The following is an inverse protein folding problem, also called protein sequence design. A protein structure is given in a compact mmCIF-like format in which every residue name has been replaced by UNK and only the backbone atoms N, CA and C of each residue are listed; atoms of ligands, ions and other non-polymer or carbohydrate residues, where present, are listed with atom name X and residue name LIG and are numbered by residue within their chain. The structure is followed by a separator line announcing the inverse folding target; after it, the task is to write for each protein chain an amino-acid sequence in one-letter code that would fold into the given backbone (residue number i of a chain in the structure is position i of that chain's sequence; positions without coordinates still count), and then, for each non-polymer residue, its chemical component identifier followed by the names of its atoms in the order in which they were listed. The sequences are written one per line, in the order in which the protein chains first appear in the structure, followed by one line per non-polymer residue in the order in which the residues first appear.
data_IF_460131086707
#
_entry.id   IF_460131086707
#
_cell.length_a   1.000
_cell.length_b   1.000
_cell.length_c   1.000
_cell.angle_alpha   90.00
_cell.angle_beta   90.00
_cell.angle_gamma   90.00
#
_symmetry.space_group_name_H-M   'P 1'
#
loop_
_entity.id
_entity.type
_entity.pdbx_description
1 polymer ?
#
# COMPACT_ATOMS: atom_id res chain seq x y z
N UNK A 1 1.99 19.00 8.59
CA UNK A 1 0.91 17.82 8.19
C UNK A 1 -0.43 17.49 9.48
N UNK A 2 -1.19 17.28 9.27
CA UNK A 2 -2.39 16.63 9.68
C UNK A 2 -1.49 15.52 10.27
N UNK A 3 -2.16 15.06 11.83
CA UNK A 3 -1.41 13.75 12.58
C UNK A 3 -2.87 12.24 12.07
N UNK A 4 -2.70 11.73 11.37
CA UNK A 4 -3.04 10.47 10.94
C UNK A 4 -3.78 9.90 12.33
N UNK A 5 -4.56 9.52 12.62
CA UNK A 5 -5.52 8.42 13.94
C UNK A 5 -5.05 7.08 13.60
N UNK A 6 -5.20 6.63 14.75
CA UNK A 6 -4.69 5.41 14.55
C UNK A 6 -5.88 4.33 13.67
N UNK A 7 -7.05 5.11 13.53
CA UNK A 7 -8.16 4.46 12.98
C UNK A 7 -7.77 4.15 11.69
N UNK A 8 -7.35 6.07 11.01
CA UNK A 8 -7.10 6.21 9.80
C UNK A 8 -6.21 5.05 9.01
N UNK A 9 -5.03 5.42 9.80
CA UNK A 9 -4.00 4.38 9.57
C UNK A 9 -4.16 3.19 9.43
N UNK A 10 -5.18 2.42 10.78
CA UNK A 10 -5.26 0.52 9.95
C UNK A 10 -6.10 0.74 8.83
N UNK A 11 -7.54 1.62 8.42
CA UNK A 11 -8.23 1.89 7.46
C UNK A 11 -7.30 1.98 5.76
N UNK A 12 -6.40 2.92 6.41
CA UNK A 12 -5.10 3.03 4.79
C UNK A 12 -4.68 1.89 4.59
N UNK A 13 -4.17 1.18 5.47
CA UNK A 13 -3.36 0.05 5.52
C UNK A 13 -3.93 -1.34 5.17
N UNK A 14 -5.71 -1.55 5.61
CA UNK A 14 -6.45 -2.28 4.91
C UNK A 14 -6.41 -2.30 3.50
N UNK A 15 -6.89 -1.09 3.55
CA UNK A 15 -7.83 -0.97 1.63
C UNK A 15 -5.99 -1.05 0.73
N UNK A 16 -5.15 -0.78 1.25
CA UNK A 16 -4.09 -0.47 0.32
C UNK A 16 -3.54 -2.12 0.14
N UNK A 17 -3.31 -2.86 1.18
CA UNK A 17 -2.93 -4.18 1.24
C UNK A 17 -4.14 -4.81 0.05
N UNK A 18 -5.12 -4.38 0.45
CA UNK A 18 -6.44 -5.35 -0.11
C UNK A 18 -5.92 -5.00 -1.96
N UNK A 19 -6.06 -3.79 -2.58
CA UNK A 19 -5.10 -3.30 -3.44
C UNK A 19 -3.94 -4.05 -4.05
N UNK A 20 -3.27 -4.26 -3.20
CA UNK A 20 -1.85 -4.75 -3.81
C UNK A 20 -2.18 -6.44 -3.92
N UNK A 21 -2.61 -7.01 -3.13
CA UNK A 21 -3.22 -8.33 -3.14
C UNK A 21 -4.04 -8.46 -4.43
N UNK A 22 -5.10 -7.62 -5.09
CA UNK A 22 -5.73 -7.54 -6.16
C UNK A 22 -4.78 -7.12 -8.06
N UNK A 23 -3.35 -6.44 -7.24
CA UNK A 23 -2.73 -6.52 -8.48
C UNK A 23 -1.79 -7.29 -8.54
N UNK A 24 -1.38 -8.17 -7.30
CA UNK A 24 -0.75 -9.75 -7.35
C UNK A 24 -1.29 -10.66 -7.99
N UNK A 25 -2.40 -10.55 -7.70
CA UNK A 25 -3.74 -11.45 -8.65
C UNK A 25 -4.01 -11.24 -10.23
N UNK A 26 -3.05 -10.33 -10.70
CA UNK A 26 -3.35 -9.83 -12.41
C UNK A 26 -2.54 -10.37 -12.77
N UNK A 27 -2.80 -11.62 -14.17
CA UNK A 27 -2.24 -12.14 -15.23
C UNK A 27 -1.33 -11.36 -16.08
N UNK A 28 -0.11 -10.87 -15.73
CA UNK A 28 0.64 -10.19 -16.27
C UNK A 28 1.10 -10.38 -17.89
N UNK A 29 0.65 -11.52 -17.95
CA UNK A 29 1.16 -12.22 -19.35
C UNK A 29 -0.13 -11.84 -20.52
N UNK A 30 -1.02 -11.19 -19.96
CA UNK A 30 -2.42 -10.93 -20.60
C UNK A 30 -2.54 -9.39 -20.99
N UNK A 31 -1.12 -8.48 -20.54
CA UNK A 31 -1.55 -7.11 -20.39
C UNK A 31 -0.59 -6.90 -21.21
N UNK A 32 -0.67 -5.46 -22.40
CA UNK A 32 0.08 -4.57 -23.18
C UNK A 32 0.94 -4.21 -21.96
N UNK A 33 2.62 -4.18 -22.54
CA UNK A 33 4.12 -3.88 -22.07
C UNK A 33 3.91 -2.79 -21.42
N UNK A 34 2.96 -1.33 -21.85
CA UNK A 34 2.33 -0.09 -21.11
C UNK A 34 1.73 -0.37 -19.36
N UNK A 35 1.28 -1.40 -19.80
CA UNK A 35 -0.01 -2.14 -18.72
C UNK A 35 0.73 -2.75 -17.36
N UNK A 36 2.05 -3.80 -17.94
CA UNK A 36 2.58 -4.59 -17.06
C UNK A 36 3.41 -3.61 -16.31
N UNK A 37 4.16 -2.64 -17.17
CA UNK A 37 4.99 -1.41 -16.60
C UNK A 37 4.06 -0.74 -15.04
N UNK A 38 2.78 -0.60 -16.08
CA UNK A 38 2.02 0.55 -15.02
C UNK A 38 2.03 -0.65 -13.73
N UNK A 39 1.25 -1.71 -13.91
CA UNK A 39 1.60 -2.67 -12.98
C UNK A 39 2.36 -2.72 -11.82
N UNK A 40 3.55 -2.82 -12.14
CA UNK A 40 4.66 -3.32 -11.52
C UNK A 40 5.12 -2.07 -10.76
N UNK A 41 4.92 -0.93 -11.54
CA UNK A 41 5.12 0.62 -10.59
C UNK A 41 4.19 0.50 -9.72
N UNK A 42 3.14 0.18 -9.71
CA UNK A 42 1.87 0.53 -8.75
C UNK A 42 1.80 -0.24 -7.68
N UNK A 43 2.55 -1.92 -8.02
CA UNK A 43 2.93 -2.79 -6.84
C UNK A 43 4.13 -1.97 -5.85
N UNK A 44 5.15 -1.69 -6.73
CA UNK A 44 6.06 -0.95 -5.76
C UNK A 44 5.44 0.20 -4.87
N UNK A 45 4.92 1.45 -5.45
CA UNK A 45 4.19 2.50 -4.51
C UNK A 45 3.38 1.80 -3.75
N UNK A 46 2.69 0.84 -3.47
CA UNK A 46 1.86 0.44 -2.69
C UNK A 46 2.65 -0.46 -1.70
N UNK A 47 3.34 -0.71 -1.88
CA UNK A 47 4.77 -1.29 -0.87
C UNK A 47 5.36 -0.67 -0.14
N UNK A 48 5.54 0.79 -0.77
CA UNK A 48 6.52 2.01 -0.33
C UNK A 48 5.02 2.26 0.85
N UNK A 49 4.24 2.77 0.55
CA UNK A 49 3.19 3.40 0.78
C UNK A 49 2.54 2.46 2.38
N UNK A 50 2.50 1.72 2.22
CA UNK A 50 2.22 0.07 3.25
C UNK A 50 3.47 -0.04 4.55
N UNK A 51 4.75 0.11 4.18
CA UNK A 51 5.63 0.23 5.18
C UNK A 51 5.38 1.58 5.92
N UNK A 52 5.58 2.81 5.27
CA UNK A 52 5.12 4.22 5.33
C UNK A 52 4.19 3.96 6.78
N UNK A 53 3.31 3.32 6.75
CA UNK A 53 2.01 3.35 7.25
C UNK A 53 2.31 2.06 8.92
N UNK A 54 3.09 1.21 8.27
CA UNK A 54 3.85 0.50 9.54
C UNK A 54 4.43 1.30 10.44
N UNK A 55 5.43 2.01 9.51
CA UNK A 55 6.40 2.97 10.59
C UNK A 55 5.57 3.94 11.56
N UNK A 56 4.67 4.29 10.95
CA UNK A 56 3.64 5.87 11.57
C UNK A 56 2.89 4.87 12.90
N UNK A 57 2.19 3.68 12.30
CA UNK A 57 1.40 3.00 13.52
C UNK A 57 2.64 2.39 14.59
N UNK A 58 3.46 2.11 14.49
CA UNK A 58 5.09 1.37 15.25
C UNK A 58 5.20 2.83 15.97
N UNK A 59 5.21 3.87 15.64
CA UNK A 59 5.66 5.17 16.47
C UNK A 59 4.59 5.69 17.63
N UNK A 60 3.49 5.23 16.96
CA UNK A 60 1.96 5.89 17.93
C UNK A 60 1.49 4.38 19.17
N UNK A 61 1.95 3.34 18.60
CA UNK A 61 2.33 2.42 19.92
C UNK A 61 3.39 1.87 20.55
N UNK A 62 4.61 3.16 20.66
CA UNK A 62 5.41 3.52 21.49
C UNK A 62 5.69 4.37 22.35
N UNK A 63 4.56 5.45 22.39
CA UNK A 63 4.25 6.28 23.19
C UNK A 63 3.52 7.59 22.47
N UNK A 64 2.58 7.73 22.77
CA UNK A 64 1.37 8.52 23.20
C UNK A 64 0.94 8.83 24.93
#
# INVERSE_FOLDING_TARGET
MEKFTTVELSEAHRALLSMLQKCGKMDATKLVKSQQTLLERRISALKVALALIEKEQSKKDQGE
#
